data_IF_919559134382
#
_entry.id   IF_919559134382
#
_cell.length_a   1.000
_cell.length_b   1.000
_cell.length_c   1.000
_cell.angle_alpha   90.00
_cell.angle_beta   90.00
_cell.angle_gamma   90.00
#
_symmetry.space_group_name_H-M   'P 1'
#
loop_
_entity.id
_entity.type
_entity.pdbx_description
1 polymer ?
#
# COMPACT_ATOMS: atom_id res chain seq x y z
N UNK A 1 -67.91 -41.76 25.95
CA UNK A 1 -66.37 -43.02 25.74
C UNK A 1 -65.71 -42.21 24.10
N UNK A 2 -65.08 -41.30 24.32
CA UNK A 2 -64.14 -40.44 23.05
C UNK A 2 -63.05 -42.00 22.92
N UNK A 3 -63.00 -42.33 21.35
CA UNK A 3 -62.49 -43.61 20.80
C UNK A 3 -61.68 -43.36 20.41
N UNK A 4 -60.15 -44.12 21.38
CA UNK A 4 -58.27 -43.75 21.41
C UNK A 4 -58.09 -44.00 19.91
N UNK A 5 -58.52 -44.25 20.01
CA UNK A 5 -58.29 -45.39 18.07
C UNK A 5 -57.96 -43.93 17.25
N UNK A 6 -59.15 -43.17 17.53
CA UNK A 6 -59.36 -41.31 16.45
C UNK A 6 -57.94 -40.72 16.92
N UNK A 7 -57.59 -40.43 18.09
CA UNK A 7 -56.47 -39.62 18.30
C UNK A 7 -55.40 -40.04 18.20
N UNK A 8 -55.18 -41.01 17.93
CA UNK A 8 -53.75 -41.70 17.55
C UNK A 8 -53.21 -41.56 15.73
N UNK A 9 -54.40 -41.81 15.25
CA UNK A 9 -54.45 -41.25 13.89
C UNK A 9 -54.36 -40.06 13.37
N UNK A 10 -54.67 -39.28 14.26
CA UNK A 10 -54.91 -37.77 14.30
C UNK A 10 -53.45 -37.42 14.79
N UNK A 11 -52.88 -38.01 15.50
CA UNK A 11 -51.62 -37.14 16.43
C UNK A 11 -50.52 -38.14 15.14
N UNK A 12 -50.72 -39.17 14.83
CA UNK A 12 -50.02 -39.89 13.55
C UNK A 12 -49.59 -38.39 12.39
N UNK A 13 -51.12 -38.28 12.36
CA UNK A 13 -51.21 -37.27 10.66
C UNK A 13 -50.24 -35.65 11.23
N UNK A 14 -50.70 -35.35 12.11
CA UNK A 14 -50.42 -34.09 12.60
C UNK A 14 -48.48 -34.69 13.12
N UNK A 15 -47.95 -34.99 13.31
CA UNK A 15 -46.41 -35.18 13.24
C UNK A 15 -46.27 -35.57 12.00
N UNK A 16 -47.16 -36.47 11.04
CA UNK A 16 -46.07 -36.19 10.07
C UNK A 16 -46.36 -35.06 9.11
N UNK A 17 -47.20 -34.08 9.22
CA UNK A 17 -47.27 -32.71 8.46
C UNK A 17 -46.22 -32.03 8.93
N UNK A 18 -46.11 -32.05 10.40
CA UNK A 18 -44.84 -30.84 10.85
C UNK A 18 -43.77 -31.79 10.28
N UNK A 19 -43.12 -32.92 10.24
CA UNK A 19 -42.06 -33.51 9.80
C UNK A 19 -42.07 -33.06 8.09
N UNK A 20 -42.76 -33.04 7.33
CA UNK A 20 -42.73 -32.64 6.20
C UNK A 20 -42.86 -31.15 5.74
N UNK A 21 -43.15 -30.16 6.79
CA UNK A 21 -42.65 -28.82 6.96
C UNK A 21 -41.48 -28.22 7.67
N UNK A 22 -40.78 -29.05 7.87
CA UNK A 22 -39.91 -29.39 9.03
C UNK A 22 -38.68 -29.23 7.26
N UNK A 23 -38.56 -30.39 6.77
CA UNK A 23 -38.08 -30.68 5.45
C UNK A 23 -38.30 -29.68 4.62
N UNK A 24 -39.52 -29.37 4.36
CA UNK A 24 -39.46 -27.86 3.34
C UNK A 24 -38.73 -26.43 3.79
N UNK A 25 -38.96 -26.63 4.98
CA UNK A 25 -38.18 -25.36 5.44
C UNK A 25 -36.56 -25.45 5.32
N UNK A 26 -35.89 -26.53 5.37
CA UNK A 26 -34.62 -26.51 5.36
C UNK A 26 -34.14 -26.79 3.96
N UNK A 27 -34.86 -26.59 2.85
CA UNK A 27 -34.64 -26.62 1.57
C UNK A 27 -34.97 -24.89 1.13
N UNK A 28 -35.32 -24.16 1.98
CA UNK A 28 -35.48 -22.89 1.77
C UNK A 28 -34.42 -22.14 1.83
N UNK A 29 -33.43 -21.61 1.40
CA UNK A 29 -32.67 -20.19 1.30
C UNK A 29 -31.41 -20.72 1.77
N UNK A 30 -31.09 -22.03 1.27
CA UNK A 30 -28.98 -21.87 0.87
C UNK A 30 -29.01 -20.64 -0.02
N UNK A 31 -29.05 -19.43 0.25
CA UNK A 31 -28.36 -17.98 -0.40
C UNK A 31 -27.45 -18.73 -1.17
N UNK A 32 -26.56 -19.00 -2.62
CA UNK A 32 -25.08 -19.08 -2.32
C UNK A 32 -24.58 -18.22 -1.87
N UNK A 33 -23.36 -19.17 -1.13
CA UNK A 33 -22.43 -18.33 -0.44
C UNK A 33 -21.78 -18.59 -1.49
N UNK A 34 -21.53 -17.91 -2.42
CA UNK A 34 -20.31 -17.59 -3.21
C UNK A 34 -18.97 -17.50 -2.13
N UNK A 35 -18.68 -19.14 -2.60
CA UNK A 35 -17.22 -19.29 -1.97
C UNK A 35 -16.06 -18.66 -2.70
N UNK A 36 -15.59 -17.43 -2.03
CA UNK A 36 -15.32 -16.81 -2.46
C UNK A 36 -13.76 -17.40 -2.58
N UNK A 37 -13.10 -18.03 -3.86
CA UNK A 37 -12.10 -18.64 -3.77
C UNK A 37 -11.00 -17.91 -3.25
N UNK A 38 -10.31 -19.23 -2.11
CA UNK A 38 -9.11 -18.19 -1.76
C UNK A 38 -8.15 -18.84 -2.09
N UNK A 39 -6.87 -18.31 -2.55
CA UNK A 39 -5.31 -18.95 -3.41
C UNK A 39 -5.29 -19.62 -4.27
N UNK A 40 -6.64 -19.27 -4.87
CA UNK A 40 -7.07 -19.85 -6.90
C UNK A 40 -6.33 -18.49 -7.55
N UNK A 41 -6.23 -17.52 -7.50
CA UNK A 41 -6.00 -16.52 -8.29
C UNK A 41 -4.65 -15.57 -8.42
N UNK A 42 -3.42 -16.61 -7.10
CA UNK A 42 -2.35 -16.54 -7.38
C UNK A 42 -1.53 -17.00 -8.38
N UNK A 43 -1.72 -16.78 -9.44
CA UNK A 43 -0.72 -17.65 -10.76
C UNK A 43 0.66 -17.09 -10.92
N UNK A 44 1.36 -18.49 -11.26
CA UNK A 44 2.89 -18.02 -12.01
C UNK A 44 3.00 -17.60 -13.05
N UNK A 45 3.51 -16.27 -13.20
CA UNK A 45 3.74 -15.37 -14.52
C UNK A 45 5.40 -16.39 -15.19
N UNK A 46 4.76 -16.03 -16.53
CA UNK A 46 6.27 -16.07 -17.48
C UNK A 46 7.29 -14.85 -16.92
N UNK A 47 6.77 -13.76 -17.04
CA UNK A 47 7.23 -12.35 -16.58
C UNK A 47 8.09 -12.24 -15.16
N UNK A 48 8.00 -13.18 -14.24
CA UNK A 48 8.89 -13.38 -12.93
C UNK A 48 10.07 -12.68 -13.39
N UNK A 49 10.28 -11.50 -12.31
CA UNK A 49 11.46 -11.10 -12.14
C UNK A 49 11.98 -11.39 -10.58
N UNK A 50 13.10 -12.12 -10.82
CA UNK A 50 14.06 -12.24 -9.41
C UNK A 50 15.05 -11.65 -9.34
N UNK A 51 15.17 -11.03 -8.28
CA UNK A 51 16.20 -9.94 -7.64
C UNK A 51 16.84 -10.69 -6.13
N UNK A 52 18.33 -10.92 -6.55
CA UNK A 52 19.03 -11.65 -5.85
C UNK A 52 19.91 -10.32 -5.02
N UNK A 53 19.81 -10.18 -3.45
CA UNK A 53 20.20 -9.01 -2.72
C UNK A 53 21.06 -9.69 -1.72
N UNK A 54 22.39 -9.90 -1.53
CA UNK A 54 23.35 -9.60 -0.80
C UNK A 54 23.68 -8.30 0.09
N UNK A 55 23.00 -8.06 1.24
CA UNK A 55 23.72 -7.17 2.16
C UNK A 55 24.89 -6.55 2.43
N UNK A 56 25.55 -7.42 2.44
CA UNK A 56 27.19 -7.67 2.29
C UNK A 56 28.12 -7.98 1.31
N UNK A 57 27.58 -8.27 -0.07
CA UNK A 57 28.25 -8.50 -1.03
C UNK A 57 29.19 -7.72 -1.59
N UNK A 58 30.03 -7.80 -2.12
CA UNK A 58 31.35 -6.53 -2.34
C UNK A 58 30.90 -5.91 -3.74
N UNK A 59 29.86 -6.36 -4.72
CA UNK A 59 29.84 -5.79 -5.89
C UNK A 59 29.04 -4.99 -5.64
N UNK A 60 29.41 -3.45 -5.68
CA UNK A 60 29.15 -1.73 -5.71
C UNK A 60 28.74 -1.17 -6.86
N UNK A 61 28.04 -0.76 -7.13
CA UNK A 61 27.76 0.14 -7.90
C UNK A 61 28.03 1.84 -6.95
N UNK A 62 28.71 2.77 -7.52
CA UNK A 62 27.99 4.34 -7.23
C UNK A 62 26.89 4.94 -7.45
N UNK A 63 26.00 5.17 -6.67
CA UNK A 63 25.07 5.30 -6.81
C UNK A 63 24.76 6.72 -7.98
N UNK A 64 25.59 7.72 -7.91
CA UNK A 64 25.53 8.79 -8.87
C UNK A 64 25.92 8.28 -10.31
N UNK A 65 26.39 7.24 -10.66
CA UNK A 65 26.50 6.45 -11.88
C UNK A 65 25.57 6.25 -12.31
N UNK A 66 24.70 6.10 -11.74
CA UNK A 66 22.93 5.39 -12.13
C UNK A 66 22.30 6.56 -12.44
N UNK A 67 22.21 7.91 -11.83
CA UNK A 67 21.81 9.01 -11.40
C UNK A 67 21.72 9.66 -13.01
N UNK A 68 20.76 9.95 -13.76
CA UNK A 68 21.42 11.73 -14.70
C UNK A 68 21.48 12.43 -14.00
N UNK A 69 20.38 13.07 -13.06
CA UNK A 69 20.34 14.46 -12.93
C UNK A 69 19.27 14.26 -11.20
N UNK A 70 19.85 15.36 -10.42
CA UNK A 70 19.29 15.76 -9.09
C UNK A 70 18.19 16.82 -8.99
N UNK A 71 17.91 17.59 -9.12
CA UNK A 71 17.07 18.77 -9.07
C UNK A 71 15.77 18.65 -7.62
N UNK A 72 15.94 19.76 -7.10
CA UNK A 72 14.90 20.20 -5.77
C UNK A 72 13.81 20.91 -6.36
N UNK A 73 12.37 20.67 -5.66
CA UNK A 73 11.26 21.40 -5.27
C UNK A 73 11.14 22.02 -4.13
N UNK A 74 11.59 23.06 -4.03
CA UNK A 74 10.93 23.91 -2.64
C UNK A 74 9.85 23.98 -2.88
N UNK A 75 9.04 23.04 -1.72
CA UNK A 75 8.32 23.52 -1.17
C UNK A 75 7.39 25.69 -0.32
N UNK A 76 6.53 26.05 -1.18
CA UNK A 76 6.11 27.20 -0.40
C UNK A 76 5.41 26.59 1.14
N UNK A 77 6.29 27.83 2.02
CA UNK A 77 6.04 27.47 3.31
C UNK A 77 5.25 28.56 3.86
N UNK A 78 3.97 28.85 4.83
CA UNK A 78 3.11 30.10 4.88
C UNK A 78 1.81 29.37 5.47
N UNK A 79 1.41 30.16 6.28
CA UNK A 79 -0.14 29.95 7.42
C UNK A 79 -0.48 28.66 6.77
N UNK A 80 -0.75 28.95 6.11
CA UNK A 80 -2.10 27.99 4.91
C UNK A 80 -1.54 26.58 4.51
N UNK A 81 -0.43 26.60 4.38
CA UNK A 81 0.70 25.30 3.68
C UNK A 81 1.51 24.57 4.54
N UNK A 82 1.14 24.71 5.84
CA UNK A 82 2.28 24.50 7.25
C UNK A 82 2.45 22.50 6.78
N UNK A 83 3.49 22.05 6.46
CA UNK A 83 3.19 20.74 6.15
C UNK A 83 3.94 20.42 7.82
N UNK A 84 3.20 19.71 8.83
CA UNK A 84 3.85 18.85 10.26
C UNK A 84 4.81 17.64 9.57
N UNK A 85 3.66 16.84 8.72
CA UNK A 85 4.76 15.52 8.59
C UNK A 85 3.51 14.98 7.45
N UNK A 86 4.88 14.69 6.53
CA UNK A 86 4.19 13.93 5.20
C UNK A 86 4.45 12.68 5.31
N UNK A 87 3.03 11.74 5.19
CA UNK A 87 2.49 11.08 5.20
C UNK A 87 2.17 10.43 3.61
N UNK A 88 1.47 10.84 3.01
CA UNK A 88 1.19 10.40 1.74
C UNK A 88 1.72 11.62 0.71
N UNK A 89 2.24 11.28 -0.63
CA UNK A 89 2.58 12.48 -1.51
C UNK A 89 2.53 11.64 -2.87
N UNK A 90 1.51 12.51 -3.82
CA UNK A 90 1.21 11.83 -5.33
C UNK A 90 1.05 12.63 -6.20
N UNK A 91 1.79 12.22 -7.24
CA UNK A 91 2.13 13.10 -8.21
C UNK A 91 1.59 12.92 -9.40
N UNK A 92 0.22 14.10 -10.01
CA UNK A 92 -0.42 14.25 -11.47
C UNK A 92 0.29 14.43 -12.40
N UNK A 93 -0.10 15.01 -13.46
CA UNK A 93 0.50 15.82 -14.57
C UNK A 93 1.09 17.53 -14.52
N UNK A 94 -0.16 17.32 -13.78
CA UNK A 94 -0.11 19.06 -13.46
C UNK A 94 0.20 19.76 -11.85
N UNK A 95 -0.12 18.59 -11.15
CA UNK A 95 0.12 18.66 -9.09
C UNK A 95 0.48 18.02 -8.37
N UNK A 96 1.24 18.35 -7.84
CA UNK A 96 2.13 17.35 -6.70
C UNK A 96 1.11 17.85 -4.73
N UNK A 97 0.71 16.60 -4.75
CA UNK A 97 -0.28 16.22 -3.62
C UNK A 97 0.44 15.84 -2.29
N UNK A 98 0.22 16.53 -1.00
CA UNK A 98 1.12 15.76 -0.04
C UNK A 98 -0.42 15.85 1.02
N UNK A 99 -0.73 14.62 1.79
CA UNK A 99 -1.06 14.59 2.78
C UNK A 99 -0.20 14.66 4.66
N UNK A 100 -0.61 15.12 5.04
CA UNK A 100 -0.17 15.06 6.31
C UNK A 100 -1.53 14.85 7.43
N UNK A 101 -1.33 13.62 7.76
CA UNK A 101 -2.62 12.70 8.33
C UNK A 101 -1.85 13.48 10.32
N UNK A 102 -1.18 13.12 10.57
CA UNK A 102 -0.76 13.42 12.49
C UNK A 102 -0.88 14.79 12.72
N UNK A 103 -0.63 15.76 11.96
CA UNK A 103 -0.32 17.00 12.43
C UNK A 103 -1.55 17.35 11.58
N UNK A 104 -1.72 17.90 10.99
CA UNK A 104 -2.64 19.20 9.97
C UNK A 104 -4.16 18.01 9.95
N UNK A 105 -4.03 17.07 9.37
CA UNK A 105 -4.99 16.30 9.13
C UNK A 105 -5.58 16.88 7.56
N UNK A 106 -4.68 16.96 7.03
CA UNK A 106 -4.85 17.45 5.51
C UNK A 106 -4.21 17.52 4.61
N UNK A 107 -5.38 17.65 3.09
CA UNK A 107 -4.50 17.44 1.87
C UNK A 107 -3.69 18.62 1.30
N UNK A 108 -2.74 19.17 0.85
CA UNK A 108 -1.78 20.28 0.46
C UNK A 108 -1.86 20.01 -1.37
N UNK A 109 -2.13 20.87 -2.00
CA UNK A 109 -1.59 20.48 -3.35
C UNK A 109 -0.48 22.05 -3.76
N UNK A 110 0.49 21.38 -4.61
CA UNK A 110 1.43 22.31 -4.85
C UNK A 110 1.24 22.32 -6.78
N UNK A 111 1.95 23.08 -7.31
CA UNK A 111 2.23 23.13 -8.77
C UNK A 111 3.43 22.55 -8.52
N UNK A 112 4.45 22.13 -10.26
CA UNK A 112 5.25 21.43 -10.19
C UNK A 112 6.43 22.57 -9.85
N UNK A 113 6.46 23.43 -9.70
CA UNK A 113 7.16 23.93 -8.94
C UNK A 113 7.22 24.42 -7.67
N UNK A 114 6.23 23.82 -6.97
CA UNK A 114 6.77 23.91 -5.29
C UNK A 114 5.29 25.16 -4.70
N UNK A 115 4.82 25.48 -5.60
CA UNK A 115 4.16 27.00 -5.46
C UNK A 115 2.83 26.53 -4.58
N UNK A 116 2.36 26.73 -3.45
CA UNK A 116 1.16 26.04 -3.04
C UNK A 116 -0.31 26.95 -3.76
N UNK A 117 -0.84 26.24 -4.41
CA UNK A 117 -2.29 26.04 -5.25
C UNK A 117 -3.71 26.09 -4.27
N UNK A 118 -3.82 25.04 -3.38
CA UNK A 118 -5.20 25.01 -2.71
C UNK A 118 -4.77 23.62 -1.29
N UNK A 119 -5.48 23.91 -0.59
CA UNK A 119 -6.24 22.36 -0.04
C UNK A 119 -6.85 21.75 -0.74
N UNK A 120 -7.27 20.56 -0.16
CA UNK A 120 -8.25 19.13 -0.99
C UNK A 120 -9.08 18.49 0.18
N UNK A 121 -10.41 19.69 0.07
CA UNK A 121 -11.36 19.30 1.39
C UNK A 121 -11.18 19.83 2.62
N UNK A 122 -11.51 19.47 3.78
CA UNK A 122 -10.92 19.62 5.19
C UNK A 122 -11.94 19.10 5.89
N UNK A 123 -11.01 18.92 7.39
CA UNK A 123 -12.08 17.96 8.39
C UNK A 123 -13.33 18.80 8.40
N UNK A 124 -14.62 17.61 9.07
CA UNK A 124 -15.46 18.06 9.23
C UNK A 124 -16.96 16.66 8.66
N UNK A 125 -18.04 17.20 8.83
CA UNK A 125 -19.15 16.07 8.75
C UNK A 125 -20.24 16.21 7.58
N UNK A 126 -19.85 17.58 6.75
CA UNK A 126 -20.76 17.93 5.77
C UNK A 126 -20.12 16.92 4.83
N UNK A 127 -21.16 17.25 3.71
CA UNK A 127 -20.58 16.57 1.81
C UNK A 127 -19.44 17.17 1.57
N UNK A 128 -18.35 16.39 0.96
CA UNK A 128 -16.96 16.55 0.71
C UNK A 128 -16.08 16.67 2.07
N UNK A 129 -16.49 16.42 3.42
CA UNK A 129 -15.86 16.94 4.24
C UNK A 129 -15.32 15.86 5.08
N UNK A 130 -13.96 15.24 5.45
CA UNK A 130 -13.66 13.91 6.30
C UNK A 130 -13.16 14.07 7.84
N UNK A 131 -13.64 13.00 8.26
CA UNK A 131 -12.88 12.87 9.99
C UNK A 131 -11.39 12.70 9.98
N UNK A 132 -11.22 11.48 9.55
CA UNK A 132 -9.56 11.45 9.46
C UNK A 132 -9.16 10.65 8.63
N UNK A 133 -8.23 11.27 7.94
CA UNK A 133 -7.50 10.85 6.50
C UNK A 133 -7.01 9.80 6.62
N UNK A 134 -6.81 8.52 5.70
CA UNK A 134 -6.09 7.15 5.71
C UNK A 134 -5.23 7.51 4.45
N UNK A 135 -5.99 7.48 3.67
CA UNK A 135 -5.21 7.77 2.19
C UNK A 135 -5.76 8.05 1.45
N UNK A 136 -5.17 8.80 0.26
CA UNK A 136 -5.47 9.61 -0.75
C UNK A 136 -4.61 8.69 -1.95
N UNK A 137 -6.14 8.94 -3.22
CA UNK A 137 -5.47 7.92 -4.67
C UNK A 137 -6.04 8.78 -5.67
N UNK A 138 -5.35 8.93 -6.82
CA UNK A 138 -5.50 9.42 -8.05
C UNK A 138 -6.31 8.65 -9.07
N UNK A 139 -7.52 9.00 -9.60
CA UNK A 139 -7.71 8.02 -10.98
C UNK A 139 -7.15 8.07 -12.09
N UNK A 140 -6.96 6.88 -12.72
CA UNK A 140 -6.55 6.45 -13.54
C UNK A 140 -6.43 7.83 -14.98
N UNK A 141 -7.49 8.14 -14.99
CA UNK A 141 -7.29 9.42 -16.17
C UNK A 141 -6.79 10.44 -15.40
N UNK A 142 -6.02 10.99 -14.32
CA UNK A 142 -5.62 11.65 -13.42
C UNK A 142 -6.44 13.01 -13.10
N UNK A 143 -7.63 13.13 -13.15
CA UNK A 143 -8.86 13.73 -13.42
C UNK A 143 -9.56 13.97 -12.09
N UNK A 144 -9.55 13.10 -11.00
CA UNK A 144 -10.12 13.17 -9.28
C UNK A 144 -8.81 12.51 -9.02
N UNK A 145 -8.94 13.33 -7.42
CA UNK A 145 -8.31 12.60 -6.18
C UNK A 145 -9.21 12.19 -5.34
N UNK A 146 -9.13 11.10 -5.14
CA UNK A 146 -9.78 10.35 -3.74
C UNK A 146 -9.28 10.13 -2.46
N UNK A 147 -10.05 10.72 -1.63
CA UNK A 147 -9.45 10.91 -0.22
C UNK A 147 -9.76 9.53 0.45
N UNK A 148 -9.77 8.81 1.82
CA UNK A 148 -10.32 7.80 2.27
C UNK A 148 -9.85 7.96 3.35
N UNK A 149 -11.19 7.82 4.04
CA UNK A 149 -11.59 8.94 5.68
C UNK A 149 -11.94 7.60 6.87
N UNK A 150 -11.04 5.76 6.33
CA UNK A 150 -11.94 4.66 6.98
C UNK A 150 -13.71 4.40 6.52
N UNK A 151 -14.36 5.50 6.67
CA UNK A 151 -15.78 5.43 5.95
C UNK A 151 -16.50 5.80 4.82
N UNK A 152 -15.84 6.50 4.37
CA UNK A 152 -15.74 7.08 2.71
C UNK A 152 -14.38 7.08 2.00
N UNK A 153 -15.33 7.07 0.34
CA UNK A 153 -14.32 7.43 -0.31
C UNK A 153 -15.35 9.30 -0.75
N UNK A 154 -14.62 9.94 -0.89
CA UNK A 154 -14.33 11.56 -0.87
C UNK A 154 -13.86 11.82 -2.22
N UNK A 155 -14.49 12.05 -3.57
CA UNK A 155 -14.25 12.43 -4.58
C UNK A 155 -14.06 13.85 -5.09
N UNK A 156 -12.78 14.55 -5.33
CA UNK A 156 -12.85 15.75 -6.10
C UNK A 156 -12.18 15.74 -7.38
N UNK A 157 -12.52 17.18 -7.98
CA UNK A 157 -11.73 17.37 -9.23
C UNK A 157 -10.48 17.45 -9.05
N UNK A 158 -9.35 17.76 -9.79
CA UNK A 158 -8.04 18.30 -9.44
C UNK A 158 -8.01 19.90 -9.04
N UNK A 159 -9.11 20.50 -9.15
CA UNK A 159 -9.15 21.99 -8.36
C UNK A 159 -10.29 22.04 -7.37
N UNK A 160 -10.05 20.82 -6.38
CA UNK A 160 -10.71 20.81 -4.93
C UNK A 160 -12.03 20.91 -5.17
N UNK A 161 -12.60 20.83 -5.65
CA UNK A 161 -14.45 20.68 -6.05
C UNK A 161 -14.55 19.52 -5.74
N UNK A 162 -15.13 19.14 -4.32
CA UNK A 162 -16.07 18.26 -4.11
C UNK A 162 -17.04 17.56 -5.40
N UNK A 163 -17.56 16.27 -5.62
CA UNK A 163 -17.71 15.62 -6.51
C UNK A 163 -18.58 14.68 -5.71
N UNK A 164 -18.67 13.59 -4.85
CA UNK A 164 -19.36 12.73 -4.38
C UNK A 164 -18.71 12.14 -3.26
N UNK A 165 -19.35 11.82 -2.51
CA UNK A 165 -18.99 11.15 -1.25
C UNK A 165 -19.77 9.65 -1.37
N UNK A 166 -18.96 8.44 -1.28
CA UNK A 166 -19.34 7.13 -1.58
C UNK A 166 -18.79 6.22 -0.17
N UNK A 167 -19.93 5.59 0.47
CA UNK A 167 -19.35 4.67 1.27
C UNK A 167 -19.18 3.37 1.18
N UNK A 168 -18.05 2.74 1.19
CA UNK A 168 -17.57 1.12 0.61
C UNK A 168 -18.41 0.17 1.57
N UNK A 169 -18.78 -1.13 1.50
CA UNK A 169 -19.28 -1.78 1.88
C UNK A 169 -18.24 -2.91 2.86
N UNK A 170 -16.94 -2.17 2.28
CA UNK A 170 -15.57 -2.71 3.43
C UNK A 170 -14.88 -1.84 4.20
N UNK A 171 -14.39 -2.08 5.00
CA UNK A 171 -13.04 -1.73 5.97
C UNK A 171 -11.69 -1.95 5.67
N UNK A 172 -11.03 -0.98 4.82
CA UNK A 172 -9.40 -1.49 5.21
C UNK A 172 -8.42 -0.25 5.48
N UNK A 173 -7.28 -0.74 5.60
CA UNK A 173 -6.47 -0.03 6.45
C UNK A 173 -5.26 0.94 5.40
N UNK A 174 -5.02 -0.07 3.83
CA UNK A 174 -4.73 1.00 2.69
C UNK A 174 -5.94 0.62 2.15
N UNK A 175 -5.92 1.08 0.90
CA UNK A 175 -6.61 1.02 -0.99
C UNK A 175 -5.86 1.69 -1.83
N UNK A 176 -6.17 0.86 -3.19
CA UNK A 176 -5.46 1.77 -4.03
C UNK A 176 -7.11 1.57 -4.95
N UNK A 177 -7.06 2.43 -6.20
CA UNK A 177 -7.94 2.88 -7.17
C UNK A 177 -7.38 2.43 -8.38
N UNK A 178 -7.53 1.47 -9.51
CA UNK A 178 -7.12 1.30 -10.98
C UNK A 178 -8.49 1.68 -11.74
N UNK A 179 -8.52 2.52 -12.81
CA UNK A 179 -9.51 2.64 -13.99
C UNK A 179 -10.79 3.17 -13.51
N UNK A 180 -11.09 3.68 -12.56
CA UNK A 180 -11.92 3.56 -11.96
C UNK A 180 -13.11 1.95 -11.93
N UNK A 181 -12.60 1.06 -12.24
CA UNK A 181 -12.96 -0.44 -12.26
C UNK A 181 -13.09 -1.24 -10.94
N UNK A 182 -11.94 -1.37 -10.22
CA UNK A 182 -11.76 -1.80 -9.50
C UNK A 182 -11.13 -1.13 -8.19
N UNK A 183 -11.02 -1.51 -7.13
CA UNK A 183 -10.74 -1.48 -5.86
C UNK A 183 -10.16 -2.48 -4.54
N UNK A 184 -8.64 -2.70 -4.90
CA UNK A 184 -7.78 -3.02 -3.73
C UNK A 184 -7.99 -2.40 -2.43
N UNK A 185 -7.95 -3.41 -1.50
CA UNK A 185 -8.10 -3.08 0.00
C UNK A 185 -7.25 -3.86 0.80
N UNK A 186 -6.22 -3.60 1.82
CA UNK A 186 -5.48 -3.78 2.97
C UNK A 186 -5.84 -3.85 3.75
N UNK A 187 -6.15 -5.20 4.90
CA UNK A 187 -6.83 -5.50 5.62
C UNK A 187 -5.50 -5.84 6.89
N UNK A 188 -5.14 -5.11 8.05
CA UNK A 188 -4.47 -5.48 8.95
C UNK A 188 -4.94 -6.59 9.59
N UNK A 189 -4.53 -7.55 10.04
CA UNK A 189 -4.58 -8.68 11.15
C UNK A 189 -5.39 -7.80 12.45
N UNK A 190 -6.34 -8.55 12.49
CA UNK A 190 -6.62 -8.34 13.72
C UNK A 190 -8.30 -7.41 13.78
N UNK A 191 -8.62 -6.53 12.77
CA UNK A 191 -9.52 -5.56 12.43
C UNK A 191 -10.97 -6.27 11.92
N UNK A 192 -10.70 -7.58 11.10
CA UNK A 192 -12.14 -8.28 11.17
C UNK A 192 -12.37 -9.56 11.69
N UNK A 193 -13.86 -9.81 12.40
CA UNK A 193 -14.11 -10.40 12.98
C UNK A 193 -14.17 -12.10 12.31
N UNK A 194 -13.96 -12.57 11.39
CA UNK A 194 -13.77 -13.05 10.09
C UNK A 194 -13.00 -14.55 9.88
N UNK A 195 -12.96 -15.62 11.04
CA UNK A 195 -11.79 -16.67 11.60
C UNK A 195 -11.19 -17.11 9.76
N UNK A 196 -11.65 -16.53 8.64
CA UNK A 196 -10.49 -16.61 7.18
C UNK A 196 -10.22 -15.27 6.94
N UNK A 197 -9.18 -15.09 7.33
CA UNK A 197 -8.82 -13.49 7.43
C UNK A 197 -7.97 -13.47 6.23
N UNK A 198 -8.61 -12.77 5.55
CA UNK A 198 -7.21 -11.96 3.72
C UNK A 198 -6.69 -10.73 4.08
N UNK A 199 -5.72 -11.10 3.44
CA UNK A 199 -4.65 -9.69 3.70
C UNK A 199 -5.21 -8.49 2.27
N UNK A 200 -5.59 -9.07 1.15
CA UNK A 200 -5.73 -8.56 -0.19
C UNK A 200 -7.28 -8.98 -0.06
N UNK A 201 -7.96 -8.11 -0.06
CA UNK A 201 -9.42 -7.91 -1.04
C UNK A 201 -9.57 -6.84 -2.37
N UNK A 202 -9.84 -7.68 -3.13
CA UNK A 202 -10.46 -7.04 -4.83
C UNK A 202 -11.98 -6.95 -4.92
N UNK A 203 -12.63 -5.58 -5.43
CA UNK A 203 -13.59 -5.16 -5.25
C UNK A 203 -13.87 -4.44 -7.25
N UNK A 204 -15.32 -4.81 -7.75
CA UNK A 204 -15.14 -4.21 -8.52
C UNK A 204 -15.79 -2.71 -8.02
N UNK A 205 -16.18 -1.81 -9.61
CA UNK A 205 -16.55 0.21 -8.81
C UNK A 205 -17.78 -0.22 -7.95
N UNK A 206 -18.69 -0.99 -7.99
CA UNK A 206 -19.91 -1.72 -6.89
C UNK A 206 -20.17 -1.81 -6.00
N UNK A 207 -18.27 -1.97 -5.38
CA UNK A 207 -18.05 -2.57 -3.93
C UNK A 207 -18.38 -4.10 -3.94
N UNK A 208 -18.29 -4.79 -5.38
CA UNK A 208 -18.70 -6.30 -4.82
C UNK A 208 -17.48 -6.96 -4.95
N UNK A 209 -17.28 -7.74 -3.74
CA UNK A 209 -16.02 -8.85 -3.81
C UNK A 209 -15.85 -9.12 -5.05
N UNK A 210 -14.66 -9.41 -5.92
CA UNK A 210 -14.25 -10.40 -6.71
C UNK A 210 -13.67 -11.24 -5.98
N UNK A 211 -12.93 -10.89 -5.71
CA UNK A 211 -11.73 -12.34 -4.82
C UNK A 211 -10.91 -11.62 -3.30
N UNK A 212 -10.46 -12.42 -3.21
CA UNK A 212 -9.55 -12.51 -1.67
C UNK A 212 -7.95 -13.41 -2.08
N UNK A 213 -6.83 -12.56 -1.26
CA UNK A 213 -5.71 -13.45 -1.16
C UNK A 213 -5.18 -13.13 -0.05
N UNK A 214 -3.91 -13.93 -0.01
CA UNK A 214 -2.57 -13.96 1.06
C UNK A 214 -3.95 -13.75 2.72
N UNK A 215 -3.50 -15.33 2.80
CA UNK A 215 -4.36 -15.56 4.72
C UNK A 215 -3.82 -14.70 5.45
N UNK A 216 -4.43 -14.01 6.68
CA UNK A 216 -4.07 -13.39 7.22
C UNK A 216 -2.98 -14.09 8.55
N UNK A 217 -2.07 -14.23 9.10
CA UNK A 217 -1.36 -14.94 10.15
C UNK A 217 -1.14 -14.45 11.28
N UNK A 218 -1.53 -13.44 11.69
CA UNK A 218 -1.33 -12.79 12.46
C UNK A 218 -2.78 -12.90 13.49
N UNK A 219 -3.11 -13.55 15.09
CA UNK A 219 -3.59 -13.92 16.17
C UNK A 219 -3.81 -12.49 16.58
N UNK A 220 -3.17 -11.46 16.26
CA UNK A 220 -2.78 -10.65 17.14
C UNK A 220 -2.93 -8.97 16.77
N UNK A 221 -3.32 -7.86 17.34
CA UNK A 221 -3.50 -6.64 16.51
C UNK A 221 -2.03 -6.21 15.78
N UNK A 222 -1.05 -5.99 14.79
CA UNK A 222 0.04 -5.98 14.70
C UNK A 222 0.15 -4.29 13.78
N UNK A 223 0.58 -3.44 14.13
CA UNK A 223 0.49 -2.85 13.23
C UNK A 223 1.92 -3.26 12.31
N UNK A 224 1.94 -3.70 11.22
CA UNK A 224 2.90 -4.27 10.57
C UNK A 224 3.40 -2.62 10.05
N UNK A 225 4.64 -2.36 10.60
CA UNK A 225 5.69 -1.19 10.03
C UNK A 225 6.35 -1.53 8.75
N UNK A 226 5.62 -1.92 7.62
CA UNK A 226 5.71 -2.25 6.04
C UNK A 226 5.90 -1.12 5.42
N UNK A 227 6.34 -0.17 5.84
CA UNK A 227 6.05 1.11 5.33
C UNK A 227 4.66 1.48 4.93
N UNK A 228 3.97 2.39 5.64
CA UNK A 228 2.51 3.08 5.70
C UNK A 228 1.38 2.95 4.80
N UNK A 229 1.53 2.71 3.51
CA UNK A 229 0.89 1.93 2.65
C UNK A 229 1.57 0.92 1.64
N UNK A 230 1.55 -0.71 2.12
CA UNK A 230 1.60 -2.04 1.44
C UNK A 230 1.10 -1.84 0.17
N UNK A 231 0.03 -1.27 -0.33
CA UNK A 231 -0.46 -1.12 -1.75
C UNK A 231 -0.18 -0.14 -2.29
N UNK A 232 0.02 -0.11 -3.66
CA UNK A 232 1.19 1.40 -4.45
C UNK A 232 0.79 1.02 -5.76
N UNK A 233 0.14 2.21 -6.59
CA UNK A 233 -0.22 2.14 -7.84
C UNK A 233 1.26 3.03 -8.59
N UNK A 234 1.33 2.74 -9.91
CA UNK A 234 2.73 2.96 -10.51
C UNK A 234 1.95 3.04 -11.91
N UNK A 235 1.55 4.26 -12.34
CA UNK A 235 0.90 4.17 -13.65
C UNK A 235 -0.62 3.58 -13.40
N UNK A 236 -0.54 2.76 -14.18
CA UNK A 236 -2.12 2.17 -14.21
C UNK A 236 -2.12 0.79 -13.42
N UNK A 237 -1.10 0.61 -12.98
CA UNK A 237 -0.62 -1.12 -12.42
C UNK A 237 -1.08 -0.89 -10.90
N UNK A 238 -1.55 -1.44 -9.67
CA UNK A 238 -1.20 -2.16 -8.52
C UNK A 238 -0.56 -2.65 -8.60
N UNK A 239 0.30 -2.48 -7.19
CA UNK A 239 1.07 -3.78 -6.89
C UNK A 239 0.93 -3.56 -5.04
N UNK A 240 1.30 -5.16 -4.44
CA UNK A 240 1.24 -5.28 -3.17
C UNK A 240 2.49 -6.27 -2.73
N UNK A 241 3.69 -5.07 -1.75
CA UNK A 241 4.20 -5.66 -0.97
C UNK A 241 3.72 -6.88 -0.09
N UNK A 242 4.23 -7.97 0.06
CA UNK A 242 3.80 -8.64 1.23
C UNK A 242 5.09 -8.90 2.03
N UNK A 243 4.26 -8.48 3.33
CA UNK A 243 4.81 -8.29 4.45
C UNK A 243 5.97 -9.10 4.68
N UNK A 244 5.68 -10.02 4.53
CA UNK A 244 6.65 -11.18 5.13
C UNK A 244 7.93 -11.83 4.15
N UNK A 245 7.82 -11.93 2.99
CA UNK A 245 8.81 -12.44 2.12
C UNK A 245 9.40 -11.40 1.83
N UNK A 246 8.79 -10.09 1.21
CA UNK A 246 8.89 -8.81 0.42
C UNK A 246 8.27 -8.42 -1.00
N UNK A 247 8.36 -10.17 -1.10
CA UNK A 247 7.69 -10.16 -2.68
C UNK A 247 6.98 -8.98 -3.10
N UNK A 248 6.60 -8.83 -4.48
CA UNK A 248 6.08 -7.78 -5.00
C UNK A 248 4.59 -8.55 -5.91
N UNK A 249 3.63 -8.87 -5.53
CA UNK A 249 2.43 -9.07 -6.72
C UNK A 249 2.12 -7.70 -7.10
N UNK A 250 1.70 -8.02 -8.66
CA UNK A 250 0.82 -7.56 -9.20
C UNK A 250 -0.65 -7.32 -8.84
N UNK A 251 -1.51 -6.54 -8.78
CA UNK A 251 -3.08 -6.88 -8.97
C UNK A 251 -3.84 -6.74 -9.74
N UNK A 252 -4.10 -7.28 -10.49
CA UNK A 252 -5.75 -7.18 -11.75
C UNK A 252 -6.89 -7.47 -11.07
N UNK A 253 -8.03 -7.20 -11.88
CA UNK A 253 -9.30 -7.23 -11.80
C UNK A 253 -9.84 -8.87 -10.91
N UNK A 254 -9.39 -9.80 -11.47
CA UNK A 254 -9.24 -11.25 -11.50
C UNK A 254 -8.21 -11.70 -10.84
N UNK A 255 -7.40 -11.69 -11.05
CA UNK A 255 -5.78 -12.30 -10.38
C UNK A 255 -5.02 -11.38 -10.01
N UNK A 256 -4.60 -12.03 -9.21
CA UNK A 256 -3.21 -11.42 -8.56
C UNK A 256 -1.94 -12.41 -9.33
N UNK A 257 -0.32 -11.64 -9.09
CA UNK A 257 0.64 -12.72 -9.51
C UNK A 257 1.73 -12.15 -9.02
N UNK A 258 2.48 -13.17 -8.64
CA UNK A 258 3.85 -12.68 -8.33
C UNK A 258 4.67 -12.09 -9.54
N UNK A 259 5.30 -10.73 -9.18
CA UNK A 259 5.75 -10.04 -10.40
C UNK A 259 7.14 -9.77 -10.04
N UNK A 260 7.50 -9.75 -8.76
CA UNK A 260 8.90 -9.45 -8.13
C UNK A 260 9.22 -10.23 -7.24
N UNK A 261 10.12 -11.37 -7.20
CA UNK A 261 10.61 -12.19 -6.00
C UNK A 261 11.80 -11.54 -5.58
N UNK A 262 12.34 -11.33 -4.29
CA UNK A 262 12.91 -10.65 -3.48
C UNK A 262 13.89 -11.45 -2.85
N UNK A 263 15.09 -12.30 -2.86
CA UNK A 263 16.20 -12.92 -2.60
C UNK A 263 17.02 -12.80 -2.13
N UNK A 264 16.80 -12.38 -0.81
CA UNK A 264 17.71 -11.73 1.05
C UNK A 264 18.97 -12.93 0.85
N UNK A 265 19.71 -13.03 0.51
CA UNK A 265 20.52 -14.03 0.39
C UNK A 265 21.11 -14.13 1.95
N UNK A 266 21.63 -13.49 2.48
CA UNK A 266 22.44 -13.47 3.61
C UNK A 266 21.54 -11.92 4.88
N UNK A 267 21.10 -12.45 5.87
CA UNK A 267 20.86 -11.26 6.75
C UNK A 267 19.08 -11.24 6.47
N UNK A 268 18.66 -11.94 5.84
CA UNK A 268 16.68 -11.63 5.44
C UNK A 268 16.21 -12.66 6.89
N UNK A 269 14.92 -12.53 6.55
CA UNK A 269 14.24 -12.57 7.38
C UNK A 269 13.96 -14.76 7.14
N UNK A 270 13.65 -15.22 8.40
CA UNK A 270 13.82 -16.76 8.11
C UNK A 270 12.73 -17.18 7.66
N UNK A 271 12.39 -18.23 7.46
CA UNK A 271 11.05 -18.87 7.69
C UNK A 271 10.00 -18.77 8.39
N UNK A 272 8.89 -18.15 8.28
CA UNK A 272 7.75 -17.62 9.04
C UNK A 272 7.23 -18.86 10.05
N UNK A 273 7.72 -18.39 11.56
CA UNK A 273 7.20 -19.07 12.68
C UNK A 273 5.42 -19.48 12.40
N UNK A 274 4.97 -20.12 12.49
CA UNK A 274 3.73 -20.59 12.92
C UNK A 274 2.50 -19.59 13.67
N UNK A 275 4.01 -19.41 14.69
CA UNK A 275 3.53 -19.17 16.37
C UNK A 275 3.90 -17.12 16.49
N UNK A 276 3.64 -17.20 15.08
CA UNK A 276 4.21 -15.26 15.09
C UNK A 276 3.68 -14.95 16.21
N UNK A 277 4.24 -13.82 16.82
CA UNK A 277 3.32 -12.88 18.27
C UNK A 277 4.55 -11.60 17.96
N UNK A 278 3.81 -10.73 18.99
CA UNK A 278 4.76 -8.99 18.20
C UNK A 278 5.97 -9.24 18.57
N UNK A 279 6.32 -9.85 19.79
CA UNK A 279 7.63 -9.93 20.43
C UNK A 279 8.73 -10.73 19.48
N UNK A 280 8.22 -11.99 18.78
CA UNK A 280 9.43 -12.31 17.72
C UNK A 280 9.02 -11.63 16.63
N UNK A 281 8.42 -10.91 15.85
CA UNK A 281 8.13 -10.23 14.92
C UNK A 281 9.00 -8.83 15.32
N UNK A 282 9.10 -8.56 16.32
CA UNK A 282 9.62 -7.02 16.26
C UNK A 282 11.48 -7.52 16.64
N UNK A 283 11.56 -8.50 17.01
CA UNK A 283 12.69 -9.33 17.11
C UNK A 283 13.53 -9.45 15.68
N UNK A 284 12.82 -9.70 15.00
CA UNK A 284 13.09 -10.25 13.51
C UNK A 284 13.58 -8.97 12.88
N UNK A 285 12.52 -7.94 12.80
CA UNK A 285 12.60 -6.82 12.31
C UNK A 285 13.85 -5.82 12.37
N UNK A 286 13.97 -6.01 14.02
CA UNK A 286 15.07 -5.26 14.86
C UNK A 286 16.71 -5.96 13.93
N UNK A 287 16.41 -6.73 13.94
CA UNK A 287 17.83 -7.89 13.69
C UNK A 287 18.13 -8.18 12.26
N UNK A 288 16.81 -8.16 11.62
CA UNK A 288 16.80 -8.64 10.13
C UNK A 288 16.98 -7.83 8.62
N UNK A 289 17.51 -8.09 7.83
CA UNK A 289 17.49 -7.35 6.62
C UNK A 289 15.88 -7.36 6.03
N UNK A 290 15.32 -6.44 6.09
CA UNK A 290 13.88 -6.54 4.94
C UNK A 290 13.93 -5.48 4.01
N UNK A 291 13.00 -5.26 3.12
CA UNK A 291 12.44 -4.35 2.26
C UNK A 291 11.63 -3.07 2.61
N UNK A 292 12.76 -1.63 3.26
CA UNK A 292 11.56 -0.67 3.31
C UNK A 292 10.86 -0.27 2.83
N UNK A 293 10.97 0.14 1.31
CA UNK A 293 10.28 0.55 0.45
C UNK A 293 10.27 0.53 -1.06
N UNK A 294 9.86 0.47 -2.08
CA UNK A 294 10.57 0.29 -3.52
C UNK A 294 9.44 1.50 -4.10
N UNK A 295 10.05 1.70 -5.48
CA UNK A 295 9.23 2.22 -6.53
C UNK A 295 9.40 1.53 -7.72
N UNK A 296 8.30 1.50 -8.84
CA UNK A 296 8.54 1.06 -9.75
C UNK A 296 8.31 2.10 -11.11
N UNK A 297 9.29 2.26 -12.44
CA UNK A 297 9.37 2.93 -13.60
C UNK A 297 8.65 2.30 -14.34
N UNK A 298 8.85 3.26 -15.92
CA UNK A 298 8.97 2.54 -16.96
C UNK A 298 10.15 1.39 -17.25
N UNK A 299 11.02 1.82 -16.88
CA UNK A 299 12.30 1.75 -17.37
C UNK A 299 13.42 0.90 -16.27
N UNK A 300 12.95 0.91 -15.03
CA UNK A 300 13.75 0.60 -13.59
C UNK A 300 12.65 0.46 -12.73
N UNK A 301 13.14 -0.70 -12.23
CA UNK A 301 12.61 -0.72 -9.89
C UNK A 301 13.85 -0.58 -9.42
N UNK A 302 13.37 0.24 -8.21
CA UNK A 302 14.20 0.40 -7.18
C UNK A 302 13.76 0.26 -5.93
N UNK A 303 14.37 -0.62 -5.27
CA UNK A 303 14.49 -1.43 -3.84
C UNK A 303 15.26 -0.83 -3.09
N UNK A 304 14.38 -0.60 -1.83
CA UNK A 304 15.28 0.46 -0.39
C UNK A 304 15.10 -0.71 0.51
N UNK A 305 16.32 -1.31 1.32
CA UNK A 305 16.43 -2.23 1.93
C UNK A 305 17.00 -1.52 3.52
N UNK A 306 16.21 -2.24 4.61
CA UNK A 306 16.68 -1.72 6.09
C UNK A 306 17.35 -2.70 6.80
N UNK A 307 18.21 -2.53 7.49
CA UNK A 307 18.91 -3.82 8.50
C UNK A 307 18.77 -2.87 9.56
N UNK A 308 18.15 -3.61 10.83
CA UNK A 308 18.47 -3.50 11.91
C UNK A 308 17.30 -2.24 12.55
N UNK A 309 16.22 -1.64 11.98
CA UNK A 309 15.62 -1.05 11.60
C UNK A 309 15.89 0.72 11.64
N UNK A 310 17.21 1.17 12.04
CA UNK A 310 17.73 2.23 11.55
C UNK A 310 19.20 2.37 10.47
N UNK A 311 19.68 1.91 10.50
CA UNK A 311 21.21 1.68 10.01
C UNK A 311 21.12 1.29 8.76
N UNK A 312 21.25 1.98 7.08
CA UNK A 312 21.94 1.56 6.48
C UNK A 312 21.68 0.40 5.37
N UNK A 313 21.20 1.05 4.43
CA UNK A 313 20.51 0.79 3.35
C UNK A 313 21.36 0.58 1.48
N UNK A 314 21.46 -0.65 1.38
CA UNK A 314 21.26 -1.00 0.01
C UNK A 314 20.33 -0.39 -0.67
N UNK A 315 20.43 0.03 -1.69
CA UNK A 315 19.83 0.11 -2.83
C UNK A 315 20.09 -0.64 -4.03
N UNK A 316 18.70 -1.71 -4.69
CA UNK A 316 18.83 -2.57 -5.35
C UNK A 316 18.12 -1.44 -6.53
N UNK A 317 18.77 -1.33 -7.93
CA UNK A 317 18.02 -0.75 -9.24
C UNK A 317 18.04 -2.25 -10.18
N UNK A 318 16.94 -2.40 -10.33
CA UNK A 318 16.74 -3.52 -11.66
C UNK A 318 16.34 -2.98 -12.43
N UNK A 319 17.15 -3.03 -13.71
CA UNK A 319 16.75 -2.37 -15.33
C UNK A 319 15.83 -3.21 -16.54
N UNK A 320 14.42 -3.14 -16.64
CA UNK A 320 13.43 -3.38 -17.15
C UNK A 320 14.18 -3.59 -18.20
N UNK A 321 15.21 -3.29 -19.05
CA UNK A 321 15.20 -3.09 -20.51
C UNK A 321 16.99 -4.27 -20.54
N UNK A 322 17.58 -3.75 -19.81
CA UNK A 322 18.81 -4.45 -19.86
C UNK A 322 18.98 -5.90 -18.81
N UNK A 323 17.59 -6.68 -18.27
CA UNK A 323 17.54 -7.44 -17.22
C UNK A 323 18.69 -7.29 -15.84
N UNK A 324 19.50 -6.16 -16.05
CA UNK A 324 20.57 -6.29 -15.00
C UNK A 324 20.01 -5.86 -14.05
N UNK A 325 20.71 -6.10 -12.56
CA UNK A 325 20.87 -5.62 -11.19
C UNK A 325 21.78 -4.85 -10.73
N UNK A 326 21.56 -3.70 -10.24
CA UNK A 326 22.65 -3.12 -9.82
C UNK A 326 22.58 -2.63 -8.32
N UNK A 327 23.14 -2.82 -7.61
CA UNK A 327 23.44 -2.70 -5.86
C UNK A 327 24.16 -1.66 -5.53
N UNK A 328 23.83 -0.41 -4.85
CA UNK A 328 24.35 0.63 -4.66
C UNK A 328 24.65 0.10 -2.99
N UNK A 329 26.00 0.08 -2.45
CA UNK A 329 26.15 0.27 -1.47
C UNK A 329 26.12 2.20 -0.94
N UNK A 330 25.43 1.77 0.09
CA UNK A 330 25.69 3.12 1.16
C UNK A 330 27.01 3.72 1.44
N UNK A 331 27.98 3.80 1.46
CA UNK A 331 29.48 4.27 1.37
C UNK A 331 29.59 5.21 0.42
N UNK A 332 29.20 5.18 -0.84
CA UNK A 332 29.24 6.23 -1.77
C UNK A 332 28.01 7.33 -1.40
N UNK A 333 27.99 8.39 -0.33
CA UNK A 333 27.22 9.34 0.05
C UNK A 333 27.33 10.45 -1.11
N UNK A 334 26.02 10.19 -1.48
CA UNK A 334 25.54 11.49 -1.78
C UNK A 334 24.71 11.85 -1.09
N UNK A 335 25.09 12.96 0.15
CA UNK A 335 24.57 13.30 1.33
C UNK A 335 22.73 13.99 1.06
N UNK A 336 22.46 13.99 0.09
CA UNK A 336 21.02 14.49 -0.53
C UNK A 336 20.57 13.62 -0.42
N UNK A 337 20.50 11.89 -0.68
CA UNK A 337 20.14 10.77 -0.91
C UNK A 337 19.63 10.20 0.61
N UNK A 338 20.45 10.20 1.47
CA UNK A 338 21.08 9.44 2.54
C UNK A 338 20.35 10.46 3.99
N UNK A 339 19.87 11.45 3.79
CA UNK A 339 19.44 12.46 4.92
C UNK A 339 17.73 11.61 4.89
N UNK A 340 17.29 10.69 4.69
CA UNK A 340 15.87 10.01 4.34
C UNK A 340 15.86 8.86 5.41
N UNK A 341 15.01 9.42 6.55
CA UNK A 341 14.93 8.60 7.74
C UNK A 341 14.17 7.76 7.07
N UNK A 342 14.54 6.29 6.66
CA UNK A 342 13.61 4.91 6.28
C UNK A 342 12.25 4.89 7.41
N UNK A 343 11.25 4.85 6.65
CA UNK A 343 10.00 4.16 7.52
C UNK A 343 9.35 5.29 7.80
N UNK A 344 9.52 6.66 7.57
CA UNK A 344 8.21 7.60 7.67
C UNK A 344 7.95 8.54 6.70
N UNK A 345 8.56 8.28 5.02
CA UNK A 345 8.44 8.85 4.07
C UNK A 345 8.71 8.27 2.82
N UNK A 346 7.93 8.01 2.17
CA UNK A 346 7.89 7.07 0.95
C UNK A 346 8.49 7.87 -0.11
N UNK A 347 9.10 6.80 -0.75
CA UNK A 347 9.49 6.80 -2.19
C UNK A 347 8.69 7.06 -2.97
N UNK A 348 8.49 8.30 -4.31
CA UNK A 348 7.42 8.47 -5.22
C UNK A 348 7.43 8.44 -6.39
N UNK A 349 6.84 7.82 -7.54
CA UNK A 349 7.00 7.73 -8.68
C UNK A 349 6.60 9.46 -8.93
N UNK A 350 7.50 10.33 -9.63
CA UNK A 350 6.54 11.50 -9.60
C UNK A 350 6.63 11.71 -11.62
N UNK A 351 7.07 10.88 -12.39
CA UNK A 351 6.84 10.33 -13.64
C UNK A 351 7.63 8.94 -14.13
N UNK A 352 7.44 8.94 -15.40
CA UNK A 352 7.99 7.53 -15.85
C UNK A 352 9.18 7.22 -15.48
N UNK A 353 10.17 8.33 -15.21
CA UNK A 353 11.67 7.96 -15.29
C UNK A 353 12.09 8.73 -14.15
N UNK A 354 11.49 9.46 -13.08
CA UNK A 354 11.39 10.74 -12.27
C UNK A 354 11.30 9.36 -10.71
N UNK A 355 11.85 10.12 -10.07
CA UNK A 355 10.93 9.72 -8.42
C UNK A 355 11.53 10.95 -7.45
N UNK A 356 10.56 11.04 -6.33
CA UNK A 356 10.52 11.64 -5.71
C UNK A 356 11.16 11.59 -4.21
N UNK A 357 12.37 11.82 -3.36
CA UNK A 357 12.67 11.65 -2.33
C UNK A 357 12.33 13.07 -1.37
N UNK A 358 11.45 12.51 -0.33
CA UNK A 358 10.64 14.09 0.47
C UNK A 358 11.99 14.20 1.42
N UNK A 359 12.40 15.59 1.77
CA UNK A 359 13.46 15.95 2.51
C UNK A 359 12.61 17.23 3.62
N UNK A 360 13.30 16.98 5.03
CA UNK A 360 12.79 17.82 5.74
C UNK A 360 14.09 18.87 6.11
N UNK A 361 13.21 20.50 5.67
CA UNK A 361 13.90 21.05 5.75
C UNK A 361 15.50 21.24 6.82
N UNK A 362 14.80 20.75 8.00
CA UNK A 362 15.82 21.03 8.98
C UNK A 362 17.02 19.35 8.68
N UNK A 363 16.77 18.82 7.69
CA UNK A 363 17.95 17.54 7.63
C UNK A 363 18.70 18.28 6.37
N UNK A 364 18.15 19.14 5.57
CA UNK A 364 18.96 19.50 4.42
C UNK A 364 19.44 20.80 5.50
N UNK A 365 19.56 21.89 6.33
CA UNK A 365 20.35 22.71 7.13
C UNK A 365 21.43 21.91 7.83
N UNK A 366 20.99 20.81 8.14
CA UNK A 366 21.98 20.30 8.86
C UNK A 366 23.44 19.59 7.72
N UNK A 367 23.07 19.19 6.52
CA UNK A 367 23.75 18.00 5.97
C UNK A 367 24.31 19.63 4.79
N UNK A 368 23.86 21.04 4.95
CA UNK A 368 24.37 22.10 4.41
C UNK A 368 25.81 22.12 3.64
N UNK A 369 26.66 21.07 4.71
CA UNK A 369 27.93 21.79 4.24
C UNK A 369 28.35 20.50 3.37
N UNK A 370 28.02 19.51 4.04
CA UNK A 370 27.97 18.05 2.99
C UNK A 370 27.53 17.83 1.61
N UNK A 371 26.15 18.78 1.64
CA UNK A 371 25.97 19.13 0.09
C UNK A 371 26.64 20.48 -0.55
N UNK A 372 27.29 21.20 -0.11
CA UNK A 372 27.88 22.17 -0.86
C UNK A 372 29.17 21.21 -1.33
N UNK A 373 29.82 20.56 -0.58
CA UNK A 373 31.01 20.18 -1.34
C UNK A 373 30.72 18.98 -2.23
N UNK A 374 29.74 18.49 -2.58
CA UNK A 374 28.87 17.25 -3.65
C UNK A 374 29.77 17.56 -4.89
N UNK A 375 30.62 16.65 -5.73
CA UNK A 375 30.95 17.36 -6.76
C UNK A 375 29.54 17.60 -7.68
N UNK A 376 28.01 16.03 -7.14
CA UNK A 376 26.95 16.73 -8.34
C UNK A 376 26.85 18.27 -8.60
N UNK A 377 26.50 18.82 -7.34
CA UNK A 377 26.27 20.22 -7.10
C UNK A 377 27.51 21.40 -8.01
N UNK A 378 28.62 20.98 -7.79
CA UNK A 378 29.75 22.01 -8.64
C UNK A 378 29.64 22.06 -9.83
N UNK A 379 29.39 20.96 -10.75
CA UNK A 379 29.13 20.94 -11.73
C UNK A 379 27.87 21.83 -12.64
N UNK A 380 27.32 21.91 -12.17
CA UNK A 380 25.73 23.39 -12.21
C UNK A 380 25.89 24.56 -12.55
N UNK A 381 26.96 25.46 -12.22
CA UNK A 381 27.79 26.56 -11.94
C UNK A 381 27.93 26.95 -13.73
#
# INVERSE_FOLDING_TARGET
MINYKSLSKLFTLCCNIVTVIILFINIGCQTPQNKVSTGEHIISDSTLIQINVDPDGEESYAFDSLIDDISYIKLETNSDCLIGNIHQILCSNEYIFIMDVFVANAVYCFDKHGNFVRRIGKVGQGPGEYSRLCKMCLTSDQKQIVLYDWNRLHYYDLNGKHIKDVSPSFYANDIELINNDFIAGFIEAGMDDDSQRQMLSVYDKDFKLLYREFPSFYNEVFHLNNGMHPLRSFGNDIYLKEPWTHNIYKIEKDRCYEKYRINITNGGYPERPEDMNSDTYIKIVGTKVHMADYVILEDYALFYFSKNGFTWSPFVIYSHKTKKTYKCNGRYYNPLFFAHSPGNTPIVCYDKETFLIPQSATTVMRMKEQIYNSPLINDSK
#
